data_IF_293303471321
#
_entry.id   IF_293303471321
#
_cell.length_a   1.000
_cell.length_b   1.000
_cell.length_c   1.000
_cell.angle_alpha   90.00
_cell.angle_beta   90.00
_cell.angle_gamma   90.00
#
_symmetry.space_group_name_H-M   'P 1'
#
loop_
_entity.id
_entity.type
_entity.pdbx_description
1 polymer ?
#
# COMPACT_ATOMS: atom_id res chain seq x y z
N UNK A 1 13.13 -15.14 6.42
CA UNK A 1 13.27 -14.02 7.68
C UNK A 1 13.36 -14.61 9.41
N UNK A 2 14.11 -14.38 9.96
CA UNK A 2 14.58 -14.87 11.29
C UNK A 2 12.89 -14.76 12.17
N UNK A 3 11.86 -14.62 12.04
CA UNK A 3 11.02 -14.23 12.90
C UNK A 3 10.73 -12.76 13.59
N UNK A 4 12.01 -11.88 13.76
CA UNK A 4 11.63 -10.84 14.41
C UNK A 4 12.13 -9.64 13.59
N UNK A 5 11.63 -8.81 14.10
CA UNK A 5 11.12 -7.12 13.39
C UNK A 5 12.31 -7.21 13.33
N UNK A 6 13.09 -5.60 12.17
CA UNK A 6 14.26 -5.12 12.37
C UNK A 6 13.49 -4.10 12.95
N UNK A 7 14.78 -2.92 13.25
CA UNK A 7 14.85 -1.88 14.50
C UNK A 7 13.26 -0.93 13.57
N UNK A 8 13.49 -0.62 12.53
CA UNK A 8 12.28 -0.45 11.18
C UNK A 8 12.59 -0.88 10.06
N UNK A 9 11.50 -1.14 9.59
CA UNK A 9 11.13 -1.54 8.11
C UNK A 9 10.42 -0.28 7.36
N UNK A 10 11.90 -0.05 6.22
CA UNK A 10 11.17 0.99 5.09
C UNK A 10 10.53 -0.18 4.03
N UNK A 11 9.20 0.19 3.77
CA UNK A 11 8.35 -0.20 2.81
C UNK A 11 8.43 0.69 1.58
N UNK A 12 9.13 0.09 0.56
CA UNK A 12 8.87 0.81 -0.93
C UNK A 12 8.16 0.27 -1.22
N UNK A 13 6.60 1.11 -1.73
CA UNK A 13 5.39 0.29 -2.80
C UNK A 13 5.13 0.93 -3.58
N UNK A 14 4.31 0.26 -4.49
CA UNK A 14 4.24 0.93 -5.69
C UNK A 14 3.03 0.64 -6.66
N UNK A 15 2.10 1.45 -6.97
CA UNK A 15 0.53 1.35 -7.72
C UNK A 15 1.11 1.75 -9.24
N UNK A 16 1.31 0.74 -9.94
CA UNK A 16 1.13 0.78 -11.08
C UNK A 16 -0.35 1.04 -12.23
N UNK A 17 -0.40 2.27 -11.79
CA UNK A 17 -2.28 2.43 -11.99
C UNK A 17 -2.06 2.12 -13.88
N UNK A 18 -1.51 2.54 -14.54
CA UNK A 18 -1.26 1.78 -15.38
C UNK A 18 -2.33 3.00 -16.30
N UNK A 19 -2.66 2.34 -17.77
CA UNK A 19 -3.90 2.84 -17.99
C UNK A 19 -5.65 2.97 -17.77
N UNK A 20 -5.19 2.07 -16.33
CA UNK A 20 -6.66 1.78 -15.95
C UNK A 20 -7.47 3.15 -15.44
N UNK A 21 -7.26 4.23 -14.48
CA UNK A 21 -7.70 5.26 -14.07
C UNK A 21 -8.39 6.28 -15.18
N UNK A 22 -7.47 6.28 -16.16
CA UNK A 22 -7.56 7.59 -16.95
C UNK A 22 -8.97 6.78 -17.68
N UNK A 23 -8.47 5.69 -18.35
CA UNK A 23 -10.05 4.82 -18.87
C UNK A 23 -11.35 5.03 -18.02
N UNK A 24 -11.49 4.72 -16.86
CA UNK A 24 -12.25 4.70 -16.30
C UNK A 24 -12.99 6.47 -16.46
N UNK A 25 -12.30 7.22 -16.04
CA UNK A 25 -12.29 8.90 -16.39
C UNK A 25 -12.74 9.29 -17.61
N UNK A 26 -12.47 8.60 -18.74
CA UNK A 26 -12.19 9.12 -19.86
C UNK A 26 -11.43 10.43 -20.22
N UNK A 27 -10.28 10.12 -19.53
CA UNK A 27 -9.19 11.08 -19.60
C UNK A 27 -8.39 11.19 -21.44
N UNK A 28 -7.65 12.04 -21.37
CA UNK A 28 -7.78 12.54 -22.83
C UNK A 28 -6.18 11.56 -22.99
N UNK A 29 -6.05 11.72 -24.65
CA UNK A 29 -4.74 10.13 -25.11
C UNK A 29 -3.70 10.43 -24.31
N UNK A 30 -3.31 11.80 -24.07
CA UNK A 30 -2.07 12.38 -23.69
C UNK A 30 -1.73 11.39 -22.04
N UNK A 31 -2.92 11.76 -21.63
CA UNK A 31 -2.67 11.10 -20.16
C UNK A 31 -2.59 9.57 -19.94
N UNK A 32 -3.13 8.71 -20.76
CA UNK A 32 -3.19 7.35 -21.47
C UNK A 32 -1.67 6.80 -21.81
N UNK A 33 -1.20 7.82 -22.51
CA UNK A 33 0.40 7.75 -22.96
C UNK A 33 1.12 7.89 -21.23
N UNK A 34 0.62 9.17 -20.33
CA UNK A 34 1.44 8.72 -19.56
C UNK A 34 1.53 7.80 -18.48
N UNK A 35 0.51 6.83 -18.51
CA UNK A 35 0.11 5.65 -17.97
C UNK A 35 1.01 4.60 -18.36
N UNK A 36 1.09 4.57 -19.94
CA UNK A 36 1.88 3.35 -20.76
C UNK A 36 3.50 3.59 -20.27
N UNK A 37 3.45 5.01 -20.19
CA UNK A 37 5.13 5.18 -19.75
C UNK A 37 5.54 4.94 -18.29
N UNK A 38 4.25 4.87 -18.12
CA UNK A 38 4.54 4.08 -16.63
C UNK A 38 5.25 2.72 -16.56
N UNK A 39 4.11 1.66 -17.15
CA UNK A 39 4.57 0.41 -16.93
C UNK A 39 5.34 0.16 -18.32
N UNK A 40 5.55 0.59 -19.46
CA UNK A 40 6.18 0.22 -20.36
C UNK A 40 8.00 0.85 -20.28
N UNK A 41 8.54 2.04 -19.65
CA UNK A 41 9.48 2.29 -19.68
C UNK A 41 9.74 2.84 -17.88
N UNK A 42 9.03 3.09 -16.91
CA UNK A 42 9.45 3.43 -16.06
C UNK A 42 9.26 2.40 -14.95
N UNK A 43 8.50 1.45 -15.07
CA UNK A 43 8.74 -0.33 -14.22
C UNK A 43 10.11 -0.37 -14.38
N UNK A 44 10.64 -1.10 -15.90
CA UNK A 44 12.11 -1.35 -15.95
C UNK A 44 13.12 -0.41 -15.24
N UNK A 45 12.73 0.75 -15.20
CA UNK A 45 14.05 1.78 -14.52
C UNK A 45 14.53 1.02 -12.81
N UNK A 46 13.04 1.05 -12.56
CA UNK A 46 12.56 1.11 -11.24
C UNK A 46 13.09 -0.72 -10.60
N UNK A 47 12.88 -1.57 -11.45
CA UNK A 47 13.23 -2.75 -11.64
C UNK A 47 14.43 -2.91 -11.10
N UNK A 48 15.30 -2.13 -12.39
CA UNK A 48 16.65 -2.15 -12.23
C UNK A 48 17.43 -1.48 -11.33
N UNK A 49 16.80 -0.27 -10.65
CA UNK A 49 17.08 0.32 -9.19
C UNK A 49 17.17 -0.59 -8.36
N UNK A 50 15.84 -1.38 -7.31
CA UNK A 50 15.34 -2.69 -6.82
C UNK A 50 17.01 -3.37 -7.10
N UNK A 51 16.57 -4.02 -8.20
CA UNK A 51 17.55 -5.34 -8.13
C UNK A 51 19.20 -5.11 -7.79
N UNK A 52 19.57 -4.05 -8.28
CA UNK A 52 21.20 -3.43 -7.98
C UNK A 52 21.44 -3.48 -6.31
N UNK A 53 20.20 -2.21 -5.44
CA UNK A 53 20.16 -2.04 -4.56
C UNK A 53 19.86 -3.39 -2.98
N UNK A 54 19.53 -4.39 -4.13
CA UNK A 54 18.91 -5.95 -3.36
C UNK A 54 17.98 -5.84 -2.72
N UNK A 55 17.06 -4.72 -3.35
CA UNK A 55 15.63 -4.61 -2.32
C UNK A 55 14.67 -5.56 -2.93
N UNK A 56 13.66 -5.99 -2.14
CA UNK A 56 12.13 -6.23 -2.68
C UNK A 56 11.46 -5.60 -1.62
N UNK A 57 10.10 -5.45 -2.51
CA UNK A 57 9.10 -4.36 -2.19
C UNK A 57 7.63 -5.16 -2.62
N UNK A 58 6.68 -4.23 -2.54
CA UNK A 58 5.41 -4.78 -2.55
C UNK A 58 4.55 -3.56 -3.98
N UNK A 59 4.01 -3.97 -4.85
CA UNK A 59 3.28 -3.66 -6.08
C UNK A 59 1.78 -3.68 -5.91
N UNK A 60 1.14 -2.74 -5.50
CA UNK A 60 -0.19 -2.69 -5.94
C UNK A 60 -0.81 -3.03 -7.39
N UNK A 61 -1.60 -4.01 -7.49
CA UNK A 61 -1.91 -3.52 -9.08
C UNK A 61 -3.22 -3.61 -9.68
N UNK A 62 -3.98 -2.65 -10.74
CA UNK A 62 -5.08 -2.94 -10.90
C UNK A 62 -5.29 -3.86 -11.40
N UNK A 63 -6.32 -4.71 -11.44
CA UNK A 63 -6.73 -5.79 -12.12
C UNK A 63 -6.66 -5.34 -13.71
N UNK A 64 -7.18 -4.08 -14.47
CA UNK A 64 -6.98 -4.32 -15.53
C UNK A 64 -5.17 -3.71 -16.44
N UNK A 65 -4.68 -3.01 -15.44
CA UNK A 65 -2.84 -3.12 -15.23
C UNK A 65 -2.38 -4.39 -15.44
N UNK A 66 -3.25 -5.54 -14.95
CA UNK A 66 -2.57 -6.47 -14.99
C UNK A 66 -2.83 -7.44 -16.29
N UNK A 67 -3.92 -7.49 -16.92
CA UNK A 67 -4.65 -8.19 -17.86
C UNK A 67 -4.05 -6.64 -19.30
N UNK A 68 -3.54 -5.76 -19.20
CA UNK A 68 -3.01 -5.18 -20.13
C UNK A 68 -1.48 -5.45 -20.40
N UNK A 69 -1.09 -5.47 -19.43
CA UNK A 69 0.72 -5.25 -19.40
C UNK A 69 1.17 -6.97 -18.61
N UNK A 70 0.68 -8.33 -19.24
CA UNK A 70 1.18 -9.03 -18.29
C UNK A 70 2.61 -9.47 -17.71
N UNK A 71 3.31 -9.20 -18.78
CA UNK A 71 5.07 -9.61 -18.99
C UNK A 71 5.80 -8.75 -18.13
N UNK A 72 4.84 -7.42 -18.09
CA UNK A 72 5.27 -6.33 -17.17
C UNK A 72 4.99 -6.71 -15.68
N UNK A 73 3.92 -7.30 -15.64
CA UNK A 73 3.38 -7.41 -13.84
C UNK A 73 4.15 -8.97 -13.63
N UNK A 74 4.44 -9.99 -14.29
CA UNK A 74 5.26 -11.37 -14.36
C UNK A 74 6.44 -10.92 -13.94
N UNK A 75 7.31 -9.75 -14.83
CA UNK A 75 8.75 -9.13 -14.37
C UNK A 75 9.02 -9.15 -12.82
N UNK A 76 7.58 -8.59 -12.09
CA UNK A 76 7.68 -8.21 -10.93
C UNK A 76 7.63 -9.21 -9.94
N UNK A 77 6.74 -9.91 -9.99
CA UNK A 77 6.90 -11.47 -9.35
C UNK A 77 7.83 -12.41 -9.62
N UNK A 78 8.38 -12.75 -10.83
CA UNK A 78 9.69 -13.09 -10.65
C UNK A 78 11.34 -12.55 -9.90
N UNK A 79 10.96 -11.47 -9.69
CA UNK A 79 12.50 -11.42 -8.78
C UNK A 79 11.83 -11.05 -7.55
N UNK A 80 10.85 -11.84 -6.92
CA UNK A 80 10.69 -11.49 -5.98
C UNK A 80 9.99 -10.67 -5.19
N UNK A 81 9.27 -9.76 -5.69
CA UNK A 81 8.81 -8.58 -5.16
C UNK A 81 7.20 -9.58 -4.84
N UNK A 82 5.95 -8.71 -4.40
CA UNK A 82 5.22 -8.97 -3.63
C UNK A 82 3.88 -8.10 -4.49
N UNK A 83 2.92 -8.97 -5.40
CA UNK A 83 1.62 -8.42 -6.34
C UNK A 83 0.85 -8.31 -5.06
N UNK A 84 0.33 -6.91 -4.89
CA UNK A 84 -0.69 -7.28 -4.11
C UNK A 84 -1.96 -6.30 -4.83
N UNK A 85 -3.10 -6.22 -4.48
CA UNK A 85 -4.62 -5.90 -5.13
C UNK A 85 -4.73 -4.22 -5.18
N UNK A 86 -5.54 -3.68 -6.44
CA UNK A 86 -5.64 -1.97 -6.36
C UNK A 86 -7.03 -2.01 -6.90
N UNK A 87 -7.85 -2.71 -6.80
CA UNK A 87 -8.92 -2.26 -7.36
C UNK A 87 -9.15 -3.09 -8.78
N UNK A 88 -9.82 -2.75 -10.13
CA UNK A 88 -10.29 -3.08 -10.72
C UNK A 88 -9.54 -2.26 -12.17
N UNK A 89 -10.09 -1.22 -12.10
CA UNK A 89 -9.99 -0.06 -12.86
C UNK A 89 -9.73 1.10 -11.81
N UNK A 90 -9.25 0.49 -10.89
CA UNK A 90 -8.60 2.09 -10.19
C UNK A 90 -10.04 2.56 -9.39
N UNK A 91 -11.41 2.23 -8.86
CA UNK A 91 -12.53 2.83 -8.96
C UNK A 91 -12.07 3.45 -7.56
N UNK A 92 -12.95 4.24 -7.38
CA UNK A 92 -13.49 5.28 -6.38
C UNK A 92 -13.98 4.24 -5.14
N UNK A 93 -13.90 3.73 -4.46
CA UNK A 93 -14.70 2.71 -3.41
C UNK A 93 -15.92 3.29 -2.49
N UNK A 94 -16.05 4.70 -2.28
CA UNK A 94 -16.57 5.23 -1.50
C UNK A 94 -18.01 5.56 -2.29
N UNK A 95 -17.91 5.26 -3.55
CA UNK A 95 -18.98 6.15 -4.68
C UNK A 95 -19.53 4.77 -4.68
N UNK A 96 -18.76 3.59 -4.57
CA UNK A 96 -19.95 1.88 -4.79
C UNK A 96 -20.33 0.92 -4.72
N UNK A 97 -21.94 0.94 -4.93
CA UNK A 97 -22.91 -0.51 -3.71
C UNK A 97 -21.71 -1.44 -3.03
N UNK A 98 -22.16 -2.26 -2.29
CA UNK A 98 -21.74 -3.53 -1.61
C UNK A 98 -21.31 -4.28 -2.20
N UNK A 99 -22.28 -4.50 -3.31
CA UNK A 99 -22.01 -5.80 -4.60
C UNK A 99 -20.83 -5.49 -5.28
N UNK A 100 -21.10 -3.94 -6.18
CA UNK A 100 -20.46 -3.80 -7.19
C UNK A 100 -18.65 -3.85 -6.19
N UNK A 101 -18.59 -3.15 -4.94
CA UNK A 101 -17.10 -3.35 -4.46
C UNK A 101 -16.74 -5.00 -4.20
N UNK A 102 -17.50 -5.89 -3.31
CA UNK A 102 -17.15 -7.26 -3.58
C UNK A 102 -16.91 -7.88 -4.54
N UNK A 103 -17.62 -7.89 -5.99
CA UNK A 103 -17.75 -8.24 -7.34
C UNK A 103 -16.05 -7.68 -7.81
N UNK A 104 -15.38 -6.56 -7.08
CA UNK A 104 -14.21 -5.68 -7.80
C UNK A 104 -13.03 -6.28 -7.15
N UNK A 105 -13.43 -6.65 -5.61
CA UNK A 105 -12.14 -7.24 -4.81
C UNK A 105 -12.32 -8.68 -5.05
N UNK A 106 -13.40 -9.03 -5.10
CA UNK A 106 -13.24 -10.88 -5.50
C UNK A 106 -12.52 -11.31 -7.17
N UNK A 107 -12.58 -10.33 -7.83
CA UNK A 107 -11.94 -10.68 -9.90
C UNK A 107 -10.68 -9.79 -9.44
N UNK A 108 -9.83 -8.71 -8.81
CA UNK A 108 -9.35 -8.94 -8.86
C UNK A 108 -7.93 -9.77 -7.92
N UNK A 109 -8.59 -10.34 -6.85
CA UNK A 109 -8.05 -11.75 -6.29
C UNK A 109 -7.82 -12.11 -7.27
N UNK A 110 -8.90 -12.61 -8.09
CA UNK A 110 -8.60 -14.16 -8.52
C UNK A 110 -7.62 -13.88 -10.14
N UNK A 111 -7.59 -12.83 -10.37
CA UNK A 111 -6.67 -12.65 -11.58
C UNK A 111 -5.66 -12.35 -11.39
N UNK A 112 -5.14 -12.26 -9.88
CA UNK A 112 -3.65 -12.17 -9.13
C UNK A 112 -3.37 -13.10 -9.13
N UNK A 113 -3.90 -14.20 -8.58
CA UNK A 113 -3.82 -15.64 -8.04
C UNK A 113 -3.63 -16.16 -9.21
N UNK A 114 -4.49 -16.13 -10.23
CA UNK A 114 -4.25 -16.96 -11.79
C UNK A 114 -2.63 -16.34 -12.17
N UNK A 115 -2.23 -15.36 -11.75
CA UNK A 115 -1.15 -14.86 -12.58
C UNK A 115 0.18 -14.91 -12.05
N UNK A 116 -0.02 -15.33 -10.40
CA UNK A 116 1.05 -15.20 -10.07
C UNK A 116 1.13 -16.82 -9.07
N UNK A 117 0.06 -17.14 -9.21
CA UNK A 117 0.19 -18.42 -8.35
C UNK A 117 -0.46 -18.62 -7.01
N UNK A 118 -0.47 -17.87 -6.26
CA UNK A 118 -1.13 -17.46 -5.15
C UNK A 118 -1.88 -16.34 -5.06
N UNK A 119 -3.13 -16.34 -4.08
CA UNK A 119 -4.02 -15.18 -3.97
C UNK A 119 -2.96 -13.87 -3.03
N UNK A 120 -3.04 -12.90 -3.32
CA UNK A 120 -2.52 -11.80 -2.99
C UNK A 120 -3.18 -11.73 -1.16
N UNK A 121 -2.28 -11.46 -0.69
CA UNK A 121 -2.27 -10.86 0.88
C UNK A 121 -2.90 -9.73 0.77
N UNK A 122 -2.41 -8.63 0.61
CA UNK A 122 -2.89 -7.31 0.79
C UNK A 122 -3.75 -6.48 -0.44
N UNK A 123 -4.53 -5.82 0.30
CA UNK A 123 -5.19 -4.47 -0.82
C UNK A 123 -4.97 -3.46 -0.49
N UNK A 124 -5.09 -2.03 -1.47
CA UNK A 124 -4.35 -1.11 -1.23
C UNK A 124 -5.85 -0.50 -2.08
N UNK A 125 -6.78 0.04 -1.30
CA UNK A 125 -8.20 1.01 -2.04
C UNK A 125 -7.47 2.13 -3.10
N UNK A 126 -7.95 2.12 -4.28
CA UNK A 126 -7.76 3.22 -4.92
C UNK A 126 -8.02 4.83 -4.23
N UNK A 127 -7.74 5.67 -4.59
CA UNK A 127 -7.63 6.96 -3.69
C UNK A 127 -7.61 6.77 -2.10
N UNK A 128 -6.98 5.77 -1.61
CA UNK A 128 -7.38 5.44 -0.07
C UNK A 128 -8.42 5.85 0.48
N UNK A 129 -9.62 5.77 -0.48
CA UNK A 129 -11.06 5.99 -0.27
C UNK A 129 -11.97 4.74 0.38
N UNK A 130 -12.23 4.34 1.48
CA UNK A 130 -12.87 3.18 2.08
C UNK A 130 -14.87 4.00 1.71
N UNK A 131 -15.51 2.72 1.47
CA UNK A 131 -17.02 3.52 1.77
C UNK A 131 -16.97 2.85 3.32
N UNK A 132 -18.49 2.91 4.06
CA UNK A 132 -19.29 2.83 5.18
C UNK A 132 -18.25 0.86 5.32
N UNK A 133 -18.68 -0.14 4.80
CA UNK A 133 -18.47 -1.58 4.60
C UNK A 133 -16.93 -2.00 3.84
N UNK A 134 -16.24 -1.26 3.52
CA UNK A 134 -15.40 -1.31 2.42
C UNK A 134 -14.17 -2.56 3.12
N UNK A 135 -14.19 -1.89 4.03
CA UNK A 135 -12.53 -2.71 4.95
C UNK A 135 -13.21 -4.31 5.86
N UNK A 136 -14.56 -4.41 5.65
CA UNK A 136 -15.39 -5.54 6.63
C UNK A 136 -15.20 -6.28 4.94
N UNK A 137 -15.91 -5.96 4.05
CA UNK A 137 -15.69 -6.49 2.86
C UNK A 137 -14.12 -6.59 2.62
N UNK A 138 -12.96 -6.00 2.56
CA UNK A 138 -11.76 -6.52 2.46
C UNK A 138 -11.61 -7.86 3.20
N UNK A 139 -11.59 -7.69 4.57
CA UNK A 139 -11.45 -8.44 5.18
C UNK A 139 -12.21 -9.40 4.73
N UNK A 140 -13.50 -9.78 4.56
CA UNK A 140 -14.32 -11.13 4.43
C UNK A 140 -13.56 -11.92 2.93
N UNK A 141 -13.33 -11.04 1.70
CA UNK A 141 -12.74 -11.62 0.76
C UNK A 141 -11.44 -11.91 0.85
N UNK A 142 -11.06 -12.47 2.30
CA UNK A 142 -9.68 -12.56 2.44
C UNK A 142 -8.42 -12.15 2.00
N UNK A 143 -8.15 -10.90 2.12
CA UNK A 143 -6.98 -10.31 2.18
C UNK A 143 -6.76 -10.34 3.38
N UNK A 144 -5.40 -9.89 3.85
CA UNK A 144 -4.79 -10.46 5.09
C UNK A 144 -4.62 -8.72 6.08
N UNK A 145 -4.33 -7.92 4.92
CA UNK A 145 -3.93 -6.29 5.00
C UNK A 145 -4.54 -5.35 4.16
N UNK A 146 -4.93 -4.13 4.54
CA UNK A 146 -4.56 -3.07 3.69
C UNK A 146 -3.74 -2.26 3.74
N UNK A 147 -4.10 -1.03 3.21
CA UNK A 147 -2.41 -0.14 2.94
C UNK A 147 -3.42 1.07 2.72
N UNK A 148 -4.29 1.87 3.40
CA UNK A 148 -5.03 2.77 2.62
C UNK A 148 -5.04 3.91 3.90
N UNK A 149 -5.36 3.64 4.91
CA UNK A 149 -6.33 4.13 6.38
C UNK A 149 -4.89 5.33 6.37
N UNK A 150 -5.11 6.13 7.33
CA UNK A 150 -4.13 7.18 7.78
C UNK A 150 -4.59 7.37 9.61
N UNK A 151 -4.83 6.09 9.86
CA UNK A 151 -5.79 6.37 11.41
C UNK A 151 -4.26 5.55 12.28
N UNK A 152 -3.25 5.13 12.20
CA UNK A 152 -1.77 5.26 12.41
C UNK A 152 -0.53 6.13 11.65
N UNK A 153 0.56 6.20 12.63
CA UNK A 153 1.45 6.90 11.52
C UNK A 153 2.77 5.72 10.97
N UNK A 154 3.70 4.87 12.31
CA UNK A 154 4.70 4.10 12.04
C UNK A 154 4.19 2.75 12.48
N UNK A 155 3.41 2.64 12.93
CA UNK A 155 2.78 1.39 13.79
C UNK A 155 1.58 0.48 13.24
N UNK A 156 1.20 -0.49 12.86
CA UNK A 156 0.05 -1.16 12.15
C UNK A 156 -0.64 -1.18 13.46
N UNK A 157 -1.83 -1.88 12.99
CA UNK A 157 -2.65 -1.82 13.46
C UNK A 157 -4.06 -2.39 13.23
N UNK A 158 -5.15 -3.32 13.70
CA UNK A 158 -5.94 -3.70 13.36
C UNK A 158 -7.29 -3.00 12.86
N UNK A 159 -7.86 -3.10 11.89
CA UNK A 159 -8.94 -2.46 11.55
C UNK A 159 -10.41 -2.56 12.25
N UNK A 160 -11.25 -1.68 12.86
CA UNK A 160 -12.33 -1.80 13.62
C UNK A 160 -13.29 -1.88 12.75
N UNK A 161 -14.14 -2.39 13.43
CA UNK A 161 -15.89 -2.12 12.69
C UNK A 161 -16.49 -1.71 13.14
N UNK A 162 -17.46 -0.89 12.30
CA UNK A 162 -18.68 -0.72 13.46
C UNK A 162 -18.45 0.87 14.11
N UNK A 163 -17.43 1.44 13.50
CA UNK A 163 -17.61 2.80 13.94
C UNK A 163 -18.45 3.70 13.78
N UNK A 164 -19.28 4.18 14.65
CA UNK A 164 -20.30 5.19 14.45
C UNK A 164 -19.96 7.09 14.64
N UNK A 165 -20.32 7.81 14.13
CA UNK A 165 -19.89 8.91 14.14
C UNK A 165 -20.93 9.79 14.33
N UNK A 166 -21.24 10.83 15.08
CA UNK A 166 -22.37 11.80 15.52
C UNK A 166 -21.75 12.99 15.84
N UNK A 167 -22.37 14.03 15.23
CA UNK A 167 -21.82 15.39 15.69
C UNK A 167 -22.65 15.98 16.25
N UNK A 168 -23.45 14.99 17.33
CA UNK A 168 -23.84 15.97 18.87
C UNK A 168 -23.18 14.96 19.41
N UNK A 169 -23.11 13.69 19.59
CA UNK A 169 -22.35 12.68 20.61
C UNK A 169 -21.23 12.19 20.34
N UNK A 170 -20.89 12.77 19.44
CA UNK A 170 -19.58 12.46 19.19
C UNK A 170 -18.92 10.90 18.65
N UNK A 171 -18.14 10.25 18.40
CA UNK A 171 -17.41 8.77 18.29
C UNK A 171 -17.63 7.63 18.82
N UNK A 172 -18.56 6.52 18.90
CA UNK A 172 -18.74 5.31 19.43
C UNK A 172 -17.64 4.61 18.13
N UNK A 173 -16.60 4.18 18.97
CA UNK A 173 -15.83 3.36 18.36
C UNK A 173 -16.23 1.75 18.51
N UNK A 174 -16.04 1.27 17.32
CA UNK A 174 -16.22 -0.23 17.11
C UNK A 174 -15.08 -1.34 17.35
N UNK A 175 -15.10 -2.66 17.08
CA UNK A 175 -14.49 -3.43 17.81
C UNK A 175 -12.88 -3.86 16.77
N UNK A 176 -12.16 -3.85 16.90
CA UNK A 176 -11.16 -4.51 16.01
C UNK A 176 -11.33 -6.40 14.99
N UNK A 177 -11.46 -5.91 14.45
CA UNK A 177 -11.44 -7.04 13.22
C UNK A 177 -9.83 -7.76 12.87
N UNK A 178 -9.82 -8.77 12.44
CA UNK A 178 -8.61 -9.51 11.66
C UNK A 178 -7.69 -8.96 10.95
N UNK A 179 -8.55 -7.58 9.66
CA UNK A 179 -7.21 -7.17 8.93
C UNK A 179 -6.55 -6.27 9.37
N UNK A 180 -5.32 -6.50 9.44
CA UNK A 180 -3.96 -5.47 9.52
C UNK A 180 -4.29 -4.05 8.42
N UNK A 181 -3.87 -3.02 9.25
CA UNK A 181 -3.87 -1.74 8.60
C UNK A 181 -2.41 -1.66 8.44
N UNK A 182 -1.98 -1.53 7.45
CA UNK A 182 -0.38 -0.49 7.38
C UNK A 182 -0.85 0.78 7.25
N UNK A 183 0.01 1.32 7.65
CA UNK A 183 -0.44 3.19 7.60
C UNK A 183 0.09 4.13 6.17
N UNK A 184 -0.69 4.40 5.53
CA UNK A 184 -0.22 5.22 4.82
C UNK A 184 -0.22 6.85 5.13
N UNK A 185 0.60 7.76 4.30
CA UNK A 185 1.01 9.11 4.44
C UNK A 185 1.02 9.84 3.51
N UNK A 186 0.08 10.86 3.26
CA UNK A 186 0.17 11.72 2.46
C UNK A 186 1.70 12.89 1.85
N UNK A 187 2.21 12.92 3.43
CA UNK A 187 3.58 13.49 2.92
C UNK A 187 4.58 12.85 2.17
N UNK A 188 4.28 11.11 2.31
CA UNK A 188 4.88 9.81 1.85
C UNK A 188 4.39 9.08 0.47
N UNK A 189 3.37 10.14 -0.12
CA UNK A 189 3.06 9.34 -1.05
C UNK A 189 4.11 10.50 -2.49
N UNK A 190 4.98 10.21 -3.19
CA UNK A 190 4.81 11.01 -4.82
C UNK A 190 4.10 11.68 -5.34
N UNK A 191 2.52 11.45 -5.54
CA UNK A 191 1.70 11.68 -6.17
C UNK A 191 1.65 12.89 -5.87
N UNK A 192 1.33 13.33 -4.06
CA UNK A 192 0.96 14.64 -4.17
C UNK A 192 1.95 16.06 -3.77
N UNK A 193 3.41 15.39 -4.17
CA UNK A 193 4.25 16.59 -4.26
C UNK A 193 4.37 16.53 -5.76
N UNK A 194 4.36 15.80 -6.62
CA UNK A 194 4.74 15.90 -7.91
C UNK A 194 3.53 16.19 -9.12
N UNK A 195 2.58 15.66 -8.63
CA UNK A 195 1.44 15.70 -9.85
C UNK A 195 0.50 17.13 -8.94
N UNK A 196 0.12 18.25 -10.40
CA UNK A 196 -1.20 19.17 -9.79
C UNK A 196 -2.26 18.37 -9.36
N UNK A 197 -2.91 19.09 -8.11
CA UNK A 197 -4.40 18.53 -7.91
C UNK A 197 -4.77 19.98 -6.53
N UNK A 198 -6.17 19.64 -6.01
CA UNK A 198 -6.94 20.60 -5.46
C UNK A 198 -5.93 21.44 -4.56
N UNK A 199 -5.49 22.96 -4.33
CA UNK A 199 -4.60 22.91 -3.69
C UNK A 199 -3.20 23.23 -3.98
N UNK A 200 -2.43 22.55 -5.17
CA UNK A 200 -1.61 22.03 -4.72
C UNK A 200 -1.09 22.14 -6.51
N UNK A 201 -0.04 22.84 -6.66
CA UNK A 201 0.49 23.21 -7.94
C UNK A 201 1.29 21.80 -8.67
N UNK A 202 1.50 21.01 -8.04
CA UNK A 202 2.96 19.82 -8.55
C UNK A 202 4.02 20.23 -8.86
N UNK A 203 4.84 19.37 -9.44
CA UNK A 203 6.58 19.35 -9.96
C UNK A 203 7.35 19.96 -8.72
N UNK A 204 7.26 19.57 -7.43
CA UNK A 204 7.93 19.98 -6.43
C UNK A 204 9.26 19.89 -7.32
N UNK A 205 10.49 20.07 -6.63
CA UNK A 205 11.62 20.00 -6.86
C UNK A 205 11.90 18.46 -5.85
N UNK A 206 12.39 18.05 -6.25
CA UNK A 206 12.93 16.21 -5.73
C UNK A 206 13.86 16.47 -4.73
N UNK A 207 14.46 17.33 -4.39
CA UNK A 207 15.00 18.20 -3.36
C UNK A 207 14.50 18.27 -1.88
N UNK A 208 13.51 18.83 -2.22
CA UNK A 208 12.12 19.41 -1.14
C UNK A 208 11.64 17.70 -0.85
N UNK A 209 11.25 16.36 -1.91
CA UNK A 209 10.60 15.57 -1.44
C UNK A 209 11.69 14.67 -0.90
N UNK A 210 13.09 14.51 -0.79
CA UNK A 210 14.46 14.07 -0.45
C UNK A 210 13.90 14.21 1.16
N UNK A 211 14.05 15.72 1.21
CA UNK A 211 14.33 16.49 2.56
C UNK A 211 13.07 15.55 3.64
N UNK A 212 11.78 16.09 2.99
CA UNK A 212 10.80 15.59 3.70
C UNK A 212 10.78 13.93 3.93
N UNK A 213 10.52 13.48 3.35
CA UNK A 213 11.34 11.66 3.25
C UNK A 213 12.48 10.88 4.20
N UNK A 214 13.33 11.93 3.98
CA UNK A 214 14.45 12.05 5.06
C UNK A 214 14.55 12.01 6.57
N UNK A 215 13.51 13.30 6.65
CA UNK A 215 13.60 13.49 8.25
C UNK A 215 12.19 13.01 8.87
N UNK A 216 11.25 11.79 7.85
CA UNK A 216 10.26 11.65 8.32
C UNK A 216 11.56 10.05 8.73
N UNK A 217 12.12 9.64 7.91
CA UNK A 217 12.83 8.44 7.61
C UNK A 217 13.38 8.33 9.22
N UNK A 218 14.19 9.55 9.72
CA UNK A 218 14.81 9.52 10.89
C UNK A 218 14.14 10.15 11.80
N UNK A 219 13.00 10.44 11.99
CA UNK A 219 12.01 10.36 13.24
C UNK A 219 11.65 9.39 13.36
N UNK A 220 11.30 8.80 12.31
CA UNK A 220 11.01 6.93 12.53
C UNK A 220 12.22 6.23 13.23
N UNK A 221 12.84 6.20 12.58
CA UNK A 221 14.23 5.64 12.85
C UNK A 221 14.56 5.58 14.74
N UNK A 222 14.76 7.19 15.28
CA UNK A 222 14.75 7.97 16.66
C UNK A 222 13.81 7.34 17.00
N UNK A 223 12.36 7.35 16.98
CA UNK A 223 11.41 6.60 18.11
C UNK A 223 10.72 5.48 18.14
N UNK A 224 11.26 4.97 17.18
CA UNK A 224 10.09 3.55 16.98
C UNK A 224 11.18 2.26 16.95
N UNK A 225 10.82 0.98 16.71
CA UNK A 225 11.39 -0.18 17.04
C UNK A 225 10.28 -1.34 16.59
N UNK A 226 10.42 -1.75 15.90
CA UNK A 226 9.87 -2.59 15.41
C UNK A 226 8.63 -2.33 14.44
N UNK A 227 8.83 -0.69 14.16
CA UNK A 227 7.64 0.13 13.29
C UNK A 227 8.11 0.03 11.51
N UNK A 228 7.18 0.38 11.02
CA UNK A 228 6.95 0.76 9.24
C UNK A 228 6.99 2.16 8.45
N UNK A 229 7.93 2.24 8.13
CA UNK A 229 7.57 3.36 6.75
C UNK A 229 7.36 3.35 5.28
N UNK A 230 6.05 3.27 5.41
CA UNK A 230 5.56 2.91 3.99
C UNK A 230 5.94 4.27 2.90
N UNK A 231 6.45 3.92 2.32
CA UNK A 231 6.16 5.01 0.69
C UNK A 231 5.56 4.54 -0.15
N UNK A 232 4.63 5.41 -0.45
CA UNK A 232 3.70 5.21 -1.84
C UNK A 232 4.45 6.05 -3.10
N UNK A 233 3.76 5.31 -4.18
CA UNK A 233 5.00 5.43 -5.05
C UNK A 233 4.18 5.00 -6.61
N UNK A 234 4.03 6.18 -7.71
CA UNK A 234 3.09 5.34 -9.40
C UNK A 234 4.35 5.61 -10.23
N UNK A 235 4.49 4.51 -10.51
CA UNK A 235 5.65 4.60 -11.64
C UNK A 235 5.92 5.57 -12.97
N UNK A 236 4.38 6.03 -13.69
CA UNK A 236 4.45 7.78 -14.05
C UNK A 236 5.06 8.62 -13.39
N UNK A 237 4.91 8.80 -11.97
CA UNK A 237 5.04 9.57 -11.84
C UNK A 237 6.27 9.48 -10.76
N UNK A 238 7.24 8.90 -10.31
CA UNK A 238 8.40 8.45 -9.72
C UNK A 238 9.97 7.97 -10.73
N UNK A 239 8.67 7.57 -11.63
CA UNK A 239 10.03 6.94 -12.95
C UNK A 239 10.54 7.89 -13.86
N UNK A 240 10.54 8.87 -13.13
CA UNK A 240 10.81 10.20 -14.53
C UNK A 240 12.60 10.22 -13.53
N UNK A 241 13.47 10.36 -14.55
CA UNK A 241 14.70 10.16 -14.62
C UNK A 241 15.79 11.38 -13.33
N UNK A 242 15.29 12.30 -13.02
CA UNK A 242 15.48 13.61 -11.83
C UNK A 242 14.89 12.43 -10.57
N UNK A 243 13.65 12.27 -10.92
CA UNK A 243 13.01 11.68 -9.61
C UNK A 243 13.40 9.97 -8.90
N UNK A 244 13.90 9.31 -10.17
CA UNK A 244 14.47 8.25 -9.75
C UNK A 244 15.81 8.10 -9.14
N UNK A 245 16.66 9.81 -9.58
CA UNK A 245 18.12 10.01 -8.79
C UNK A 245 17.41 10.27 -7.63
N UNK A 246 16.41 10.96 -7.31
CA UNK A 246 15.87 11.18 -5.60
C UNK A 246 15.70 10.17 -4.83
N UNK A 247 15.09 8.92 -5.31
CA UNK A 247 14.52 7.58 -4.62
C UNK A 247 15.86 7.15 -4.30
N UNK A 248 16.85 6.62 -5.16
CA UNK A 248 18.28 6.04 -5.06
C UNK A 248 19.05 6.78 -3.78
N UNK A 249 19.30 8.17 -3.85
CA UNK A 249 19.62 9.14 -2.60
C UNK A 249 19.11 8.35 -1.35
N UNK A 250 17.40 8.50 -1.57
CA UNK A 250 16.44 8.53 -0.47
C UNK A 250 17.10 6.48 0.35
N UNK A 251 17.03 5.57 -0.78
CA UNK A 251 17.53 4.31 -0.49
C UNK A 251 18.83 4.17 0.22
N UNK A 252 19.46 5.00 -0.46
CA UNK A 252 21.40 5.26 0.33
C UNK A 252 21.09 5.82 2.10
N UNK A 253 20.36 6.49 2.28
CA UNK A 253 20.39 7.29 3.47
C UNK A 253 19.39 6.52 4.28
N UNK A 254 18.61 5.51 3.64
CA UNK A 254 17.87 4.65 4.64
C UNK A 254 18.53 3.52 4.97
N UNK A 255 19.59 2.95 4.18
CA UNK A 255 20.81 1.70 3.98
C UNK A 255 22.03 2.37 5.07
N UNK A 256 22.01 3.42 5.19
CA UNK A 256 23.09 3.96 5.98
C UNK A 256 22.98 4.30 7.64
N UNK A 257 21.40 3.77 8.10
CA UNK A 257 20.65 3.41 9.43
C UNK A 257 20.96 2.14 10.07
N UNK A 258 21.55 2.28 10.86
CA UNK A 258 21.56 0.77 11.61
C UNK A 258 20.37 0.42 12.04
N UNK A 259 20.03 -1.25 11.94
CA UNK A 259 18.78 -1.77 12.24
C UNK A 259 17.65 -1.23 11.05
N UNK A 260 17.97 -0.79 10.10
CA UNK A 260 16.87 -0.35 9.36
C UNK A 260 16.77 -1.77 8.41
N UNK A 261 15.95 -1.98 7.50
CA UNK A 261 15.52 -3.35 6.48
C UNK A 261 14.41 -2.57 5.62
N UNK A 262 15.00 -2.92 4.37
CA UNK A 262 13.60 -2.99 3.53
C UNK A 262 12.96 -4.04 3.45
N UNK A 263 11.53 -3.85 3.05
CA UNK A 263 10.67 -5.55 3.13
C UNK A 263 9.44 -5.23 2.26
N UNK A 264 9.11 -6.28 2.08
CA UNK A 264 7.23 -6.78 1.48
C UNK A 264 6.70 -6.46 2.39
N UNK A 265 4.91 -5.60 2.55
CA UNK A 265 4.22 -5.82 3.67
C UNK A 265 3.83 -7.16 3.67
N UNK A 266 3.41 -8.29 3.24
CA UNK A 266 2.99 -9.20 3.52
C UNK A 266 3.93 -9.78 4.42
N UNK A 267 5.21 -9.77 4.47
CA UNK A 267 6.52 -10.52 5.18
C UNK A 267 6.43 -9.86 6.54
N UNK A 268 5.93 -8.32 6.11
CA UNK A 268 6.49 -7.31 7.45
C UNK A 268 4.94 -7.78 8.85
N UNK A 269 3.74 -7.74 7.36
CA UNK A 269 2.68 -7.96 8.18
C UNK A 269 2.15 -9.92 9.35
N UNK A 270 3.28 -10.75 8.52
CA UNK A 270 2.93 -12.06 8.77
C UNK A 270 3.76 -12.31 10.40
N UNK A 271 5.32 -11.40 10.26
CA UNK A 271 6.33 -11.20 11.07
C UNK A 271 5.76 -10.33 12.32
N UNK A 272 4.83 -9.15 12.50
CA UNK A 272 4.25 -8.35 13.06
C UNK A 272 2.83 -9.08 13.74
N UNK A 273 2.04 -10.05 12.94
CA UNK A 273 1.55 -10.35 13.47
C UNK A 273 1.52 -12.04 14.70
N UNK A 274 2.72 -12.65 14.42
CA UNK A 274 3.46 -13.50 15.17
C UNK A 274 4.20 -12.35 16.28
N UNK A 275 4.68 -11.07 16.36
CA UNK A 275 5.07 -10.51 17.41
C UNK A 275 4.42 -9.92 18.42
N UNK A 276 3.13 -9.86 17.50
CA UNK A 276 1.62 -9.71 18.97
C UNK A 276 0.90 -10.53 19.32
N UNK A 277 0.99 -11.98 18.69
CA UNK A 277 0.78 -13.40 19.73
C UNK A 277 1.21 -13.77 20.24
N UNK A 278 2.65 -13.01 20.48
CA UNK A 278 3.65 -13.86 21.87
C UNK A 278 3.12 -12.44 22.77
N UNK A 279 2.59 -11.44 22.49
CA UNK A 279 2.33 -10.36 24.10
C UNK A 279 1.48 -10.47 24.85
N UNK A 280 1.49 -10.83 26.23
CA UNK A 280 0.37 -10.92 27.20
C UNK A 280 -0.63 -9.99 26.57
N UNK A 281 -0.37 -8.64 26.55
CA UNK A 281 -1.27 -7.61 26.69
C UNK A 281 -2.34 -7.62 25.25
N UNK A 282 -1.65 -8.40 24.40
CA UNK A 282 -2.72 -7.82 22.83
C UNK A 282 -3.38 -9.46 22.92
N UNK A 283 -3.17 -10.73 23.64
CA UNK A 283 -3.74 -11.92 23.99
C UNK A 283 -5.56 -11.87 24.16
N UNK A 284 -5.37 -10.54 24.92
CA UNK A 284 -6.96 -10.36 25.01
C UNK A 284 -7.76 -9.70 23.52
N UNK A 285 -7.27 -9.55 22.64
CA UNK A 285 -7.66 -8.53 21.48
C UNK A 285 -7.80 -10.18 20.72
N UNK A 286 -7.14 -10.62 20.56
CA UNK A 286 -7.10 -12.09 19.59
C UNK A 286 -8.85 -12.70 20.39
N UNK A 287 -8.86 -13.02 21.52
CA UNK A 287 -9.98 -13.93 22.00
C UNK A 287 -11.30 -13.33 21.91
N UNK A 288 -11.35 -11.63 21.84
CA UNK A 288 -12.66 -10.92 21.35
C UNK A 288 -13.23 -11.22 19.70
N UNK A 289 -11.71 -11.28 18.64
CA UNK A 289 -12.15 -11.15 17.55
C UNK A 289 -12.29 -12.88 16.81
N UNK A 290 -11.81 -13.88 18.13
CA UNK A 290 -12.48 -15.51 17.98
C UNK A 290 -13.30 -16.02 18.34
N UNK A 291 -14.37 -15.17 18.96
CA UNK A 291 -15.93 -15.64 19.90
C UNK A 291 -16.60 -15.73 18.69
N UNK A 292 -17.36 -17.28 18.76
CA UNK A 292 -18.42 -17.23 17.21
C UNK A 292 -19.42 -15.87 18.21
N UNK A 293 -20.25 -15.28 17.32
CA UNK A 293 -21.43 -14.19 17.39
C UNK A 293 -22.57 -15.71 17.93
N UNK A 294 -22.84 -14.99 19.17
CA UNK A 294 -23.78 -16.05 19.60
C UNK A 294 -25.33 -15.61 19.02
N UNK A 295 -26.18 -15.99 17.98
CA UNK A 295 -27.15 -15.93 16.93
C UNK A 295 -28.27 -15.24 18.48
N UNK A 296 -28.96 -13.69 18.65
CA UNK A 296 -29.99 -13.84 18.91
C UNK A 296 -30.61 -12.72 18.19
#
# INVERSE_FOLDING_TARGET
>A
MTGVLPRLTVALTFDPDGLSDGIRRGDPANDLYRGEFGVRTAMPRILALLEREGITCTWFVPGHTLVTFPDSIAAVSSVGHEVAAHGWYHEDFATLTVEEQREILERSRDAIDKAAGTPPAGMRLPYWSPGPETLELVEETGYVYDSSLMGGDLQPYLVRHGDRHSLAAGTTWGQPGRLVEIPVSAPLNDWYHFEPGPGRDGLAPPSKVLEIWTEELRYAWETETGGILTITMHPECIGRGHRIRMLERFIKVAQDLDGVAFGRLDQYVEAWQKSIGSDPAHRDVRKAATSPTVDR
#
